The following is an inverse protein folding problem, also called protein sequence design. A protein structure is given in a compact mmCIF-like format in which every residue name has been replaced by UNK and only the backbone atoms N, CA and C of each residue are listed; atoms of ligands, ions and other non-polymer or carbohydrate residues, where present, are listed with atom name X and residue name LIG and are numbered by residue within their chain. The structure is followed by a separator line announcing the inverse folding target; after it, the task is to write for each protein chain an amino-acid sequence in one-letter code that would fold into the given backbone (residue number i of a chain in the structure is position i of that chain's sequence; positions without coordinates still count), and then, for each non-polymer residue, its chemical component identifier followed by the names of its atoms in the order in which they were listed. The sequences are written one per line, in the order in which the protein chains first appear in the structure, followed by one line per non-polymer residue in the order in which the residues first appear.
data_IF_558915970399
#
_entry.id   IF_558915970399
#
_cell.length_a   1.000
_cell.length_b   1.000
_cell.length_c   1.000
_cell.angle_alpha   90.00
_cell.angle_beta   90.00
_cell.angle_gamma   90.00
#
_symmetry.space_group_name_H-M   'P 1'
#
loop_
_entity.id
_entity.type
_entity.pdbx_description
1 polymer ?
#
# COMPACT_ATOMS: atom_id res chain seq x y z
N UNK A 1 -10.52 5.85 -37.53
CA UNK A 1 -10.63 7.04 -36.41
C UNK A 1 -9.14 7.13 -35.89
N UNK A 2 -8.84 8.08 -35.24
CA UNK A 2 -7.56 8.33 -34.18
C UNK A 2 -8.19 8.31 -33.20
N UNK A 3 -7.45 7.66 -31.55
CA UNK A 3 -7.87 7.41 -30.61
C UNK A 3 -6.64 6.93 -29.48
N UNK A 4 -7.39 6.94 -28.19
CA UNK A 4 -6.34 6.48 -27.11
C UNK A 4 -6.99 4.91 -26.46
N UNK A 5 -5.93 4.17 -26.17
CA UNK A 5 -5.90 2.75 -25.56
C UNK A 5 -5.53 2.89 -23.84
N UNK A 6 -5.93 1.97 -23.08
CA UNK A 6 -5.01 2.01 -21.81
C UNK A 6 -4.95 0.42 -21.49
N UNK A 7 -4.17 0.16 -21.66
CA UNK A 7 -3.54 -1.41 -21.01
C UNK A 7 -3.11 -1.89 -19.75
N UNK A 8 -3.13 -3.14 -19.24
CA UNK A 8 -1.87 -3.33 -18.27
C UNK A 8 -0.76 -3.22 -18.56
N UNK A 9 0.11 -3.65 -17.40
CA UNK A 9 1.64 -3.61 -17.90
C UNK A 9 2.03 -4.82 -18.76
N UNK A 10 1.36 -5.70 -18.72
CA UNK A 10 1.50 -6.94 -19.56
C UNK A 10 0.61 -6.59 -20.64
N UNK A 11 0.45 -5.56 -21.06
CA UNK A 11 -0.16 -5.98 -22.47
C UNK A 11 -2.03 -6.18 -22.84
N UNK A 12 -2.37 -6.83 -21.15
CA UNK A 12 -3.94 -7.02 -21.38
C UNK A 12 -4.43 -6.12 -20.94
N UNK A 13 -5.85 -6.75 -22.30
CA UNK A 13 -7.23 -5.58 -22.02
C UNK A 13 -7.31 -5.11 -20.27
N UNK A 14 -8.00 -4.00 -19.92
CA UNK A 14 -8.25 -3.60 -18.80
C UNK A 14 -8.80 -4.56 -18.25
N UNK A 15 -10.02 -5.02 -18.93
CA UNK A 15 -10.93 -6.15 -18.41
C UNK A 15 -11.36 -7.08 -19.66
N UNK A 16 -10.94 -8.48 -19.03
CA UNK A 16 -11.16 -9.51 -20.03
C UNK A 16 -9.67 -9.99 -20.39
N UNK A 17 -8.92 -10.96 -21.05
CA UNK A 17 -8.19 -12.23 -20.95
C UNK A 17 -7.04 -11.25 -22.58
N UNK A 18 -7.91 -10.50 -23.09
CA UNK A 18 -7.02 -10.12 -24.38
C UNK A 18 -5.54 -9.55 -24.34
N UNK A 19 -4.88 -10.01 -24.99
CA UNK A 19 -3.20 -9.53 -25.27
C UNK A 19 -3.10 -8.80 -26.36
N UNK A 20 -2.50 -7.23 -26.65
CA UNK A 20 -2.08 -6.90 -27.49
C UNK A 20 -0.75 -6.54 -27.97
N UNK A 21 -0.65 -6.44 -29.10
CA UNK A 21 0.98 -5.90 -29.89
C UNK A 21 0.65 -4.72 -30.48
N UNK A 22 1.81 -4.15 -30.19
CA UNK A 22 2.01 -2.42 -30.99
C UNK A 22 1.96 -3.27 -32.75
N UNK A 23 1.44 -2.38 -33.70
CA UNK A 23 1.59 -2.40 -35.30
C UNK A 23 0.03 -3.51 -35.49
N UNK A 24 -0.22 -4.45 -34.37
CA UNK A 24 -0.83 -5.48 -34.64
C UNK A 24 -2.81 -5.06 -34.87
N UNK A 25 -3.30 -5.41 -36.17
CA UNK A 25 -4.78 -5.24 -36.07
C UNK A 25 -5.58 -6.58 -35.77
N UNK A 26 -6.15 -5.91 -35.35
CA UNK A 26 -7.27 -6.74 -34.13
C UNK A 26 -8.45 -6.37 -34.70
N UNK A 27 -9.61 -7.61 -35.29
CA UNK A 27 -10.62 -7.80 -35.98
C UNK A 27 -11.81 -8.57 -34.77
N UNK A 28 -13.14 -7.97 -34.45
CA UNK A 28 -13.74 -8.77 -34.32
C UNK A 28 -15.08 -9.05 -35.21
N UNK A 29 -15.44 -9.87 -35.74
CA UNK A 29 -16.82 -10.56 -36.61
C UNK A 29 -18.41 -10.45 -36.37
N UNK A 30 -17.79 -9.84 -34.92
CA UNK A 30 -19.08 -10.02 -34.21
C UNK A 30 -19.77 -8.57 -34.40
N UNK A 31 -21.73 -8.35 -33.76
CA UNK A 31 -21.67 -6.99 -33.79
C UNK A 31 -21.36 -6.55 -32.54
N UNK A 32 -21.23 -5.09 -32.96
CA UNK A 32 -19.96 -4.55 -31.54
C UNK A 32 -21.32 -3.72 -30.68
N UNK A 33 -21.44 -4.24 -29.25
CA UNK A 33 -22.56 -3.62 -28.10
C UNK A 33 -21.65 -3.02 -27.51
N UNK A 34 -22.04 -1.60 -27.10
CA UNK A 34 -21.27 -0.73 -26.55
C UNK A 34 -21.24 -1.35 -24.73
N UNK A 35 -20.05 -1.26 -24.18
CA UNK A 35 -20.16 -1.77 -22.60
C UNK A 35 -20.45 -3.14 -22.65
N UNK A 36 -20.50 -4.21 -23.34
CA UNK A 36 -20.30 -5.59 -23.74
C UNK A 36 -19.25 -6.18 -24.68
N UNK A 37 -19.16 -5.82 -25.82
CA UNK A 37 -18.83 -6.22 -27.11
C UNK A 37 -18.60 -5.27 -27.92
N UNK A 38 -16.84 -5.79 -28.12
CA UNK A 38 -16.09 -4.78 -29.28
C UNK A 38 -14.70 -4.27 -28.80
N UNK A 39 -13.88 -3.70 -29.22
CA UNK A 39 -12.47 -3.03 -28.59
C UNK A 39 -13.09 -1.56 -27.90
N UNK A 40 -13.31 -1.41 -26.69
CA UNK A 40 -13.36 0.14 -26.07
C UNK A 40 -11.93 0.78 -26.19
N UNK A 41 -12.07 2.01 -26.66
CA UNK A 41 -10.73 3.19 -26.53
C UNK A 41 -11.92 4.42 -26.20
N UNK A 42 -11.15 5.82 -25.96
CA UNK A 42 -11.62 7.17 -26.13
C UNK A 42 -11.11 7.92 -26.48
N UNK A 43 -11.68 8.34 -27.37
CA UNK A 43 -11.23 9.37 -28.60
C UNK A 43 -10.40 10.80 -28.24
N UNK A 44 -10.49 11.12 -26.81
CA UNK A 44 -9.30 12.15 -26.29
C UNK A 44 -8.81 11.84 -25.19
N UNK A 45 -7.54 11.62 -24.54
CA UNK A 45 -6.30 10.88 -23.28
C UNK A 45 -6.99 11.20 -22.40
N UNK A 46 -7.87 12.56 -21.82
CA UNK A 46 -8.20 13.13 -20.66
C UNK A 46 -9.28 12.06 -20.78
N UNK A 47 -9.82 11.30 -21.38
CA UNK A 47 -10.78 10.52 -20.73
C UNK A 47 -10.50 9.26 -20.79
N UNK A 48 -9.28 8.36 -21.37
CA UNK A 48 -8.88 7.49 -20.34
C UNK A 48 -7.79 7.52 -19.45
N UNK A 49 -7.71 8.77 -19.30
CA UNK A 49 -7.04 9.21 -17.36
C UNK A 49 -8.52 9.42 -16.61
N UNK A 50 -9.46 9.14 -16.95
CA UNK A 50 -10.72 9.35 -15.85
C UNK A 50 -10.79 8.06 -15.86
N UNK A 51 -11.01 6.82 -16.74
CA UNK A 51 -11.73 5.69 -16.71
C UNK A 51 -11.54 4.88 -16.27
N UNK A 52 -9.55 4.34 -16.11
CA UNK A 52 -9.15 3.25 -15.90
C UNK A 52 -8.12 3.88 -14.32
N UNK A 53 -8.56 3.34 -13.21
CA UNK A 53 -7.67 3.84 -12.42
C UNK A 53 -6.42 2.88 -11.92
N UNK A 54 -5.21 3.81 -12.10
CA UNK A 54 -4.01 3.29 -12.35
C UNK A 54 -3.17 3.03 -11.06
N UNK A 55 -3.78 2.45 -10.43
CA UNK A 55 -3.69 2.46 -8.52
C UNK A 55 -2.03 1.79 -8.27
N UNK A 56 -0.96 1.38 -9.10
CA UNK A 56 -0.22 0.94 -9.29
C UNK A 56 0.56 1.46 -10.36
N UNK A 57 0.46 2.27 -10.90
CA UNK A 57 1.45 3.11 -12.08
C UNK A 57 1.80 2.05 -13.26
N UNK A 58 1.30 0.58 -13.44
CA UNK A 58 1.74 -0.17 -14.03
C UNK A 58 1.07 -0.18 -15.28
N UNK A 59 -0.12 0.88 -15.38
CA UNK A 59 -0.84 0.97 -17.32
C UNK A 59 0.27 2.10 -17.80
N UNK A 60 -0.19 1.16 -18.50
CA UNK A 60 0.06 1.71 -20.26
C UNK A 60 -1.05 2.22 -21.33
N UNK A 61 -0.23 3.65 -21.73
CA UNK A 61 -1.22 4.05 -22.92
C UNK A 61 -0.79 4.27 -24.16
N UNK A 62 -1.62 3.93 -24.82
CA UNK A 62 -1.38 3.58 -26.62
C UNK A 62 -2.10 4.53 -27.41
N UNK A 63 -1.76 5.17 -27.95
CA UNK A 63 -2.43 5.64 -29.58
C UNK A 63 -2.90 4.72 -30.32
N UNK A 64 -4.12 5.08 -31.21
CA UNK A 64 -4.84 3.62 -31.68
C UNK A 64 -5.29 4.02 -33.05
N UNK A 65 -5.20 3.52 -34.17
CA UNK A 65 -6.39 3.48 -35.20
C UNK A 65 -7.29 2.05 -35.01
N UNK A 66 -8.45 3.13 -35.76
CA UNK A 66 -10.17 1.82 -35.46
C UNK A 66 -10.30 2.16 -36.90
N UNK A 67 -10.98 0.67 -37.67
CA UNK A 67 -12.04 1.19 -38.88
C UNK A 67 -12.60 1.48 -38.61
N UNK A 68 -13.89 1.44 -39.86
CA UNK A 68 -14.92 2.65 -40.04
C UNK A 68 -16.20 2.74 -39.12
N UNK A 69 -16.87 1.15 -38.36
CA UNK A 69 -17.48 0.66 -37.68
C UNK A 69 -17.14 1.05 -35.99
N UNK A 70 -17.56 2.35 -35.87
CA UNK A 70 -17.27 3.06 -34.41
C UNK A 70 -18.49 3.58 -34.21
N UNK A 71 -18.92 2.77 -32.98
CA UNK A 71 -20.07 3.72 -31.74
C UNK A 71 -19.58 4.30 -30.80
N UNK A 72 -20.08 5.65 -30.47
CA UNK A 72 -19.59 6.67 -29.99
C UNK A 72 -20.49 6.70 -28.70
N UNK A 73 -19.83 7.11 -27.22
CA UNK A 73 -20.74 7.26 -26.54
C UNK A 73 -19.89 8.28 -25.28
N UNK A 74 -20.23 9.64 -25.37
CA UNK A 74 -20.01 10.57 -24.34
C UNK A 74 -18.40 10.69 -24.06
N UNK A 75 -17.66 9.71 -23.75
CA UNK A 75 -16.72 9.52 -23.32
C UNK A 75 -15.81 8.32 -23.71
N UNK A 76 -16.62 7.64 -24.52
CA UNK A 76 -16.17 6.05 -24.53
C UNK A 76 -16.77 5.32 -26.29
N UNK A 77 -15.50 5.08 -26.78
CA UNK A 77 -15.94 4.51 -28.21
C UNK A 77 -15.47 2.43 -27.98
N UNK A 78 -16.47 2.36 -28.69
CA UNK A 78 -16.66 0.73 -29.13
C UNK A 78 -16.51 0.78 -30.72
N UNK A 79 -15.61 0.00 -30.76
CA UNK A 79 -15.01 -0.14 -32.49
C UNK A 79 -15.19 -2.25 -32.84
N UNK A 80 -14.99 -2.46 -33.84
CA UNK A 80 -14.77 -3.61 -34.34
C UNK A 80 -13.72 -4.20 -34.70
N UNK A 81 -12.91 -3.20 -35.26
CA UNK A 81 -11.73 -2.92 -35.81
C UNK A 81 -10.23 -2.05 -35.30
N UNK A 82 -9.40 -2.23 -34.33
CA UNK A 82 -8.49 -1.55 -33.85
C UNK A 82 -7.35 -2.19 -33.72
N UNK A 83 -6.03 -0.87 -33.85
CA UNK A 83 -4.59 -1.46 -34.50
C UNK A 83 -3.93 -0.56 -33.10
N UNK A 84 -3.21 -0.97 -32.40
CA UNK A 84 -2.22 -0.39 -31.47
C UNK A 84 -0.91 0.36 -32.58
N UNK A 85 -0.82 1.98 -32.15
CA UNK A 85 -0.14 2.22 -33.32
C UNK A 85 1.68 2.52 -32.38
N UNK A 86 1.16 2.98 -31.35
CA UNK A 86 2.42 3.32 -30.45
C UNK A 86 2.18 3.61 -28.68
N UNK A 87 3.28 3.34 -27.92
CA UNK A 87 2.91 3.28 -27.02
C UNK A 87 3.23 5.05 -26.65
N UNK A 88 2.60 5.86 -25.93
CA UNK A 88 2.94 7.30 -24.98
C UNK A 88 3.89 7.13 -24.15
N UNK A 89 4.82 7.74 -23.72
CA UNK A 89 5.85 8.16 -22.40
C UNK A 89 4.81 9.27 -21.74
N UNK A 90 5.08 9.06 -20.24
CA UNK A 90 5.08 9.96 -19.59
C UNK A 90 5.10 11.77 -19.64
N UNK A 91 6.00 11.80 -20.16
CA UNK A 91 6.49 13.24 -20.73
C UNK A 91 5.47 13.66 -21.97
N UNK A 92 4.99 12.74 -23.12
CA UNK A 92 3.93 13.04 -24.05
C UNK A 92 2.24 13.09 -23.36
N UNK A 93 2.26 12.25 -22.13
CA UNK A 93 1.14 12.65 -21.23
C UNK A 93 1.07 13.94 -20.37
N UNK A 94 1.86 14.00 -19.44
CA UNK A 94 2.10 15.76 -19.03
C UNK A 94 2.45 16.70 -20.08
N UNK A 95 2.87 16.43 -21.15
CA UNK A 95 2.65 17.79 -22.31
C UNK A 95 1.08 18.08 -22.61
N UNK A 96 0.22 16.96 -23.02
CA UNK A 96 -1.15 16.70 -23.45
C UNK A 96 -2.02 17.46 -22.18
N UNK A 97 -1.63 16.77 -21.17
CA UNK A 97 -2.32 17.50 -19.67
C UNK A 97 -2.12 18.97 -19.84
N UNK A 98 -0.53 19.52 -20.47
CA UNK A 98 -0.62 21.21 -20.23
C UNK A 98 -1.08 22.15 -21.32
N UNK A 99 -1.52 21.07 -22.05
CA UNK A 99 -2.01 21.91 -23.71
C UNK A 99 -3.54 21.77 -23.07
N UNK A 100 -4.00 20.89 -22.14
CA UNK A 100 -5.80 20.47 -21.86
C UNK A 100 -6.03 21.18 -20.56
N UNK A 101 -5.02 21.59 -19.88
CA UNK A 101 -5.59 21.80 -18.89
C UNK A 101 -6.94 22.23 -18.61
N UNK A 102 -7.38 22.58 -19.52
CA UNK A 102 -9.03 23.36 -18.97
C UNK A 102 -10.06 22.10 -18.87
N UNK A 103 -9.57 20.87 -19.95
CA UNK A 103 -10.77 20.38 -20.57
C UNK A 103 -10.05 18.27 -18.93
N UNK A 104 -8.93 18.51 -18.67
CA UNK A 104 -8.44 17.45 -17.56
C UNK A 104 -9.16 17.23 -16.29
N UNK A 105 -9.53 16.09 -16.05
CA UNK A 105 -10.19 15.76 -14.75
C UNK A 105 -9.06 15.99 -13.72
N UNK A 106 -8.40 16.28 -12.89
CA UNK A 106 -7.69 17.25 -12.56
C UNK A 106 -7.51 16.03 -10.76
N UNK A 107 -8.76 15.52 -10.18
CA UNK A 107 -8.70 14.39 -9.49
C UNK A 107 -8.24 13.34 -10.03
N UNK A 108 -8.66 12.69 -11.25
CA UNK A 108 -8.13 12.12 -11.44
C UNK A 108 -6.83 11.85 -11.93
N UNK A 109 -6.43 12.87 -12.75
CA UNK A 109 -4.51 12.76 -12.57
C UNK A 109 -3.67 13.00 -11.64
N UNK A 110 -4.31 13.65 -10.69
CA UNK A 110 -3.46 13.84 -9.43
C UNK A 110 -3.16 12.37 -8.44
N UNK A 111 -4.24 11.56 -8.61
CA UNK A 111 -4.66 9.86 -8.28
C UNK A 111 -4.09 9.19 -9.08
N UNK A 112 -3.96 9.02 -10.30
CA UNK A 112 -3.56 7.91 -11.30
C UNK A 112 -2.26 8.09 -11.86
N UNK A 113 -1.96 9.65 -11.83
CA UNK A 113 -0.77 9.80 -12.97
C UNK A 113 0.87 9.62 -11.75
N UNK A 114 1.76 9.72 -12.23
CA UNK A 114 2.86 9.82 -11.35
C UNK A 114 3.45 11.15 -11.92
N UNK A 115 3.30 11.87 -11.12
CA UNK A 115 3.51 13.62 -11.09
C UNK A 115 4.86 14.31 -10.31
N UNK A 116 5.51 14.82 -11.07
CA UNK A 116 6.90 15.08 -10.25
C UNK A 116 6.55 16.71 -9.60
N UNK A 117 7.24 16.80 -8.63
CA UNK A 117 7.02 18.29 -7.45
C UNK A 117 6.83 19.53 -8.23
N UNK A 118 7.76 19.65 -9.61
CA UNK A 118 7.65 20.55 -10.51
C UNK A 118 6.50 20.68 -11.18
N UNK A 119 6.08 19.53 -11.45
CA UNK A 119 4.44 19.42 -12.61
C UNK A 119 3.15 20.00 -11.29
N UNK A 120 3.64 19.02 -9.48
CA UNK A 120 2.72 19.81 -9.02
C UNK A 120 2.39 21.19 -8.94
N UNK A 121 3.87 21.74 -8.32
CA UNK A 121 3.65 23.13 -8.07
C UNK A 121 3.51 24.35 -9.47
N UNK A 122 3.99 23.82 -10.77
CA UNK A 122 3.52 24.35 -11.78
C UNK A 122 1.67 24.19 -12.21
N UNK A 123 0.88 23.46 -11.41
CA UNK A 123 -0.63 23.52 -11.65
C UNK A 123 -0.90 23.35 -10.26
N UNK A 124 -0.53 23.90 -8.97
CA UNK A 124 -0.66 24.58 -7.49
C UNK A 124 -1.84 24.69 -7.62
N UNK A 125 -2.42 25.61 -8.15
CA UNK A 125 -3.84 26.18 -8.09
C UNK A 125 -4.96 25.03 -8.53
N UNK A 126 -4.66 23.95 -9.12
CA UNK A 126 -6.05 22.69 -10.23
C UNK A 126 -5.42 21.72 -9.53
N UNK A 127 -4.42 21.52 -9.17
CA UNK A 127 -4.57 19.99 -8.04
C UNK A 127 -5.36 19.61 -7.17
N UNK A 128 -5.36 18.48 -7.01
CA UNK A 128 -6.84 18.11 -6.01
C UNK A 128 -5.73 17.53 -5.10
N UNK A 129 -5.57 18.51 -3.83
CA UNK A 129 -4.13 18.35 -2.87
C UNK A 129 -5.06 17.51 -1.80
N UNK A 130 -5.53 16.53 -1.90
CA UNK A 130 -5.84 15.16 -0.97
C UNK A 130 -5.59 14.38 -1.68
N UNK A 131 -6.09 13.71 -3.37
CA UNK A 131 -5.32 12.72 -3.93
C UNK A 131 -4.00 13.55 -4.01
N UNK A 132 -3.16 14.61 -3.95
CA UNK A 132 -1.45 14.80 -4.22
C UNK A 132 -1.17 14.16 -2.91
N UNK A 133 -1.54 14.18 -1.89
CA UNK A 133 -0.91 14.14 -0.61
C UNK A 133 -0.99 12.42 0.03
N UNK A 134 -2.46 11.65 -0.52
CA UNK A 134 -2.68 10.20 -0.61
C UNK A 134 -1.56 9.46 -1.70
N UNK A 135 -1.42 10.29 -2.68
CA UNK A 135 -1.12 9.24 -3.71
C UNK A 135 -0.19 9.50 -4.94
N UNK A 136 0.74 11.05 -4.40
CA UNK A 136 2.30 11.03 -4.98
C UNK A 136 2.97 10.73 -3.79
N UNK A 137 4.13 10.61 -4.41
CA UNK A 137 5.44 10.85 -3.31
C UNK A 137 5.93 12.07 -3.29
N UNK A 138 6.55 12.61 -2.24
CA UNK A 138 6.21 13.78 -2.02
C UNK A 138 7.80 13.99 -0.97
N UNK A 139 8.89 14.65 -1.50
CA UNK A 139 9.75 15.23 -0.33
C UNK A 139 9.05 15.92 0.96
N UNK A 140 9.87 15.72 1.85
CA UNK A 140 9.80 16.65 3.11
C UNK A 140 9.76 17.93 2.97
N UNK A 141 10.95 18.81 1.93
CA UNK A 141 11.27 20.16 1.99
C UNK A 141 9.91 20.59 0.50
N UNK A 142 8.75 19.76 -0.30
CA UNK A 142 7.99 20.15 -0.62
C UNK A 142 6.90 20.02 0.30
N UNK A 143 6.95 19.05 0.80
CA UNK A 143 5.51 18.84 2.12
C UNK A 143 5.85 20.16 2.59
N UNK A 144 7.22 21.16 2.99
CA UNK A 144 6.93 22.30 3.67
C UNK A 144 6.34 23.35 3.04
N UNK A 145 6.78 23.39 1.32
CA UNK A 145 6.49 24.51 1.00
C UNK A 145 5.07 24.82 0.91
N UNK A 146 4.47 23.44 0.96
CA UNK A 146 3.09 23.07 0.95
C UNK A 146 2.07 22.83 1.91
N UNK A 147 2.71 23.39 3.18
CA UNK A 147 1.96 23.13 4.31
C UNK A 147 0.96 23.86 4.44
N UNK A 148 0.59 24.62 4.15
CA UNK A 148 -0.92 24.96 4.21
C UNK A 148 -2.07 24.69 3.21
N UNK A 149 -1.80 23.89 2.30
CA UNK A 149 -2.50 23.16 1.45
C UNK A 149 -2.51 21.56 0.85
N UNK A 150 -1.16 20.73 1.95
CA UNK A 150 -1.31 19.62 1.91
C UNK A 150 -2.76 18.98 2.57
N UNK A 151 -2.86 17.46 2.91
CA UNK A 151 -3.90 17.05 3.68
C UNK A 151 -3.03 16.29 4.95
N UNK A 152 -2.73 17.09 6.13
CA UNK A 152 -1.99 16.22 7.51
C UNK A 152 -2.38 14.95 7.96
N UNK A 153 -3.36 14.28 7.47
CA UNK A 153 -3.97 13.17 7.64
C UNK A 153 -3.28 12.24 6.86
N UNK A 154 -3.31 12.25 5.51
CA UNK A 154 -2.69 11.86 4.18
C UNK A 154 -1.15 11.48 4.64
N UNK A 155 -0.88 12.70 4.91
CA UNK A 155 0.65 13.03 5.01
C UNK A 155 1.10 12.09 6.01
N UNK A 156 0.10 11.75 7.22
CA UNK A 156 0.51 11.14 8.26
C UNK A 156 0.84 9.77 7.79
N UNK A 157 -0.16 9.00 7.06
CA UNK A 157 -0.82 7.58 6.92
C UNK A 157 0.47 7.67 5.40
N UNK A 158 0.61 8.44 4.20
CA UNK A 158 0.93 7.60 2.68
C UNK A 158 2.36 8.22 2.64
N UNK A 159 2.86 9.34 3.61
CA UNK A 159 4.32 9.86 3.11
C UNK A 159 5.38 9.21 4.28
N UNK A 160 6.84 8.91 3.70
CA UNK A 160 7.83 8.39 4.42
C UNK A 160 8.62 9.68 5.19
N UNK A 161 8.03 9.58 6.88
CA UNK A 161 8.53 11.03 7.32
C UNK A 161 9.81 10.65 8.49
N UNK A 162 10.80 11.54 8.59
CA UNK A 162 11.41 11.49 9.29
C UNK A 162 11.08 12.27 10.67
N UNK A 163 12.04 11.13 11.85
CA UNK A 163 11.65 11.70 12.90
C UNK A 163 11.90 13.32 13.02
N UNK A 164 12.90 14.07 12.51
CA UNK A 164 12.82 15.82 12.70
C UNK A 164 11.86 16.37 12.44
N UNK A 165 11.08 15.68 10.72
CA UNK A 165 9.90 16.34 10.21
C UNK A 165 8.98 16.26 10.72
N UNK A 166 8.74 15.18 11.62
CA UNK A 166 7.68 14.78 12.67
C UNK A 166 7.63 15.39 14.14
N UNK A 167 9.11 15.50 14.38
CA UNK A 167 8.95 16.84 15.34
C UNK A 167 8.57 17.89 14.92
N UNK A 168 9.12 18.87 14.17
CA UNK A 168 8.62 20.16 13.77
C UNK A 168 7.34 20.41 13.24
N UNK A 169 6.74 19.20 13.08
CA UNK A 169 4.78 19.56 12.46
C UNK A 169 4.23 18.30 13.63
N UNK A 170 4.98 18.26 14.42
CA UNK A 170 3.87 17.29 15.84
C UNK A 170 2.53 17.70 16.32
N UNK A 171 2.35 18.81 15.86
CA UNK A 171 0.73 19.34 16.41
C UNK A 171 -0.15 19.03 14.98
N UNK A 172 0.33 18.99 13.57
CA UNK A 172 -0.43 18.95 12.68
C UNK A 172 -0.60 17.37 12.26
N UNK A 173 0.05 16.50 12.51
CA UNK A 173 0.24 15.14 12.01
C UNK A 173 -0.78 14.18 12.83
N UNK A 174 -1.02 13.29 12.45
CA UNK A 174 -1.99 12.15 13.17
C UNK A 174 -1.41 11.44 13.72
N UNK A 175 -1.14 11.18 15.07
CA UNK A 175 -0.55 10.32 16.17
C UNK A 175 -0.80 8.86 15.73
N UNK A 176 -2.10 8.57 15.80
CA UNK A 176 -2.45 6.95 15.24
C UNK A 176 -1.68 6.72 14.02
N UNK A 177 -2.01 7.57 12.63
CA UNK A 177 -1.23 6.84 11.89
C UNK A 177 0.36 6.97 11.93
N UNK A 178 0.98 8.08 12.46
CA UNK A 178 2.56 7.92 12.61
C UNK A 178 3.22 7.12 13.45
N UNK A 179 1.99 6.08 14.56
CA UNK A 179 2.44 5.51 15.39
C UNK A 179 2.35 3.81 14.66
N UNK A 180 1.47 3.97 13.76
CA UNK A 180 1.13 2.67 12.79
C UNK A 180 2.03 2.26 11.98
N UNK A 181 2.33 3.51 10.75
CA UNK A 181 2.94 3.06 9.37
C UNK A 181 4.21 3.75 9.73
N UNK A 182 5.14 4.64 11.03
CA UNK A 182 6.15 5.30 10.70
C UNK A 182 7.09 4.26 11.17
N UNK A 183 8.58 4.34 10.96
CA UNK A 183 9.28 3.86 11.79
C UNK A 183 10.02 4.83 12.79
N UNK A 184 10.03 4.24 13.69
CA UNK A 184 10.02 5.24 15.07
C UNK A 184 11.47 4.44 15.58
N UNK A 185 12.42 5.44 16.59
CA UNK A 185 12.80 4.90 17.43
C UNK A 185 12.83 4.95 18.67
N UNK A 186 13.27 4.03 19.30
CA UNK A 186 12.80 4.16 21.32
C UNK A 186 12.86 5.35 21.71
N UNK A 187 14.30 5.93 21.52
CA UNK A 187 14.50 7.29 22.16
C UNK A 187 13.47 8.15 21.36
N UNK A 188 12.44 8.22 20.42
CA UNK A 188 11.84 9.36 19.82
C UNK A 188 10.27 8.64 20.20
N UNK A 189 10.10 7.66 20.47
CA UNK A 189 8.99 6.95 21.41
C UNK A 189 9.19 7.95 22.58
N UNK A 190 10.38 7.38 23.27
CA UNK A 190 10.17 8.37 24.69
C UNK A 190 10.23 9.46 24.72
N UNK A 191 10.49 10.21 23.70
CA UNK A 191 10.44 11.47 23.88
C UNK A 191 8.82 11.87 23.36
N UNK A 192 7.88 11.43 22.60
CA UNK A 192 6.29 11.32 21.97
C UNK A 192 5.83 10.94 23.31
N UNK A 193 6.56 9.99 24.27
CA UNK A 193 5.41 9.11 25.15
C UNK A 193 3.99 9.34 25.78
N UNK A 194 3.40 10.70 25.36
CA UNK A 194 2.05 10.75 26.06
C UNK A 194 1.44 11.30 24.70
N UNK A 195 2.05 11.33 23.14
CA UNK A 195 1.71 11.17 21.98
C UNK A 195 1.29 10.03 21.11
N UNK A 196 1.99 9.18 20.95
CA UNK A 196 2.06 7.47 20.44
C UNK A 196 1.08 7.03 21.14
N UNK A 197 0.17 6.52 19.86
CA UNK A 197 -0.81 5.09 20.26
C UNK A 197 0.13 3.83 21.00
N UNK A 198 0.05 3.64 21.61
CA UNK A 198 0.29 2.86 22.76
C UNK A 198 0.41 1.35 22.11
N UNK A 199 -0.63 0.95 21.47
CA UNK A 199 -1.55 -0.14 20.73
C UNK A 199 -0.76 -0.35 19.55
N UNK A 200 -0.59 0.74 18.74
CA UNK A 200 0.35 0.47 17.41
C UNK A 200 1.86 0.25 17.70
N UNK A 201 2.39 1.29 18.53
CA UNK A 201 3.55 0.79 19.15
C UNK A 201 3.94 -0.66 19.42
N UNK A 202 3.62 -1.28 20.19
CA UNK A 202 3.75 -2.38 20.72
C UNK A 202 2.93 -3.52 19.46
N UNK A 203 2.56 -3.32 18.56
CA UNK A 203 2.47 -4.09 17.41
C UNK A 203 2.71 -3.68 16.15
N UNK A 204 3.73 -2.73 16.17
CA UNK A 204 3.84 -2.37 14.77
C UNK A 204 5.55 -2.48 14.78
N UNK A 205 6.11 -1.30 15.79
CA UNK A 205 7.22 -1.27 16.38
C UNK A 205 8.15 -2.08 16.71
N UNK A 206 9.36 -2.24 16.23
CA UNK A 206 10.43 -3.19 17.17
C UNK A 206 10.93 -2.74 18.57
N UNK A 207 10.60 -3.06 19.49
CA UNK A 207 11.16 -3.08 20.62
C UNK A 207 12.29 -3.82 21.37
N UNK A 208 13.04 -3.16 22.11
CA UNK A 208 13.64 -3.74 23.14
C UNK A 208 13.17 -4.08 24.54
N UNK A 209 14.02 -5.46 24.77
CA UNK A 209 13.16 -6.03 26.48
C UNK A 209 13.29 -5.00 27.04
N UNK A 210 14.43 -3.78 27.16
CA UNK A 210 14.66 -2.58 28.07
C UNK A 210 13.55 -1.86 27.53
N UNK A 211 13.52 -1.47 26.79
CA UNK A 211 12.20 -0.74 26.51
C UNK A 211 10.85 -1.36 26.87
N UNK A 212 10.23 -2.40 26.80
CA UNK A 212 9.35 -2.66 26.97
C UNK A 212 9.08 -3.06 28.48
N UNK A 213 10.43 -2.92 29.14
CA UNK A 213 10.13 -3.35 30.61
C UNK A 213 10.09 -1.35 31.38
N UNK A 214 10.66 -0.69 30.78
CA UNK A 214 10.47 0.87 31.03
C UNK A 214 8.75 1.36 30.97
N UNK A 215 7.86 0.75 29.56
CA UNK A 215 6.66 0.99 29.55
C UNK A 215 5.54 -0.23 29.47
N UNK A 216 6.10 -0.73 31.07
CA UNK A 216 5.51 -2.12 31.09
C UNK A 216 3.76 -1.68 31.67
N UNK A 217 3.29 -0.09 31.97
CA UNK A 217 2.14 -0.24 32.69
C UNK A 217 1.56 0.50 31.44
N UNK A 218 2.18 1.05 30.11
CA UNK A 218 1.50 1.77 28.43
C UNK A 218 1.17 0.60 28.06
N UNK A 219 1.60 -0.57 27.47
CA UNK A 219 1.92 -1.46 26.23
C UNK A 219 0.61 -2.57 26.74
N UNK A 220 0.51 -3.20 25.56
CA UNK A 220 -0.49 -4.44 25.54
C UNK A 220 0.25 -5.41 25.88
N UNK A 221 -0.09 -6.33 26.55
CA UNK A 221 0.76 -7.65 26.42
C UNK A 221 0.44 -8.65 25.48
N UNK A 222 -0.77 -8.70 25.00
CA UNK A 222 -1.37 -9.49 23.71
C UNK A 222 -0.41 -9.59 22.84
N UNK A 223 -0.10 -8.10 22.57
CA UNK A 223 0.64 -7.94 21.33
C UNK A 223 2.17 -7.96 21.49
N UNK A 224 2.92 -7.61 22.98
CA UNK A 224 3.86 -8.25 23.24
C UNK A 224 4.03 -9.46 23.02
N UNK A 225 3.26 -10.35 23.43
CA UNK A 225 3.50 -11.78 23.48
C UNK A 225 3.52 -12.33 22.01
N UNK A 226 2.59 -11.76 20.78
CA UNK A 226 2.68 -12.25 19.75
C UNK A 226 3.92 -11.38 18.69
N UNK A 227 3.89 -10.80 18.76
CA UNK A 227 4.58 -9.22 17.72
C UNK A 227 6.31 -9.09 17.89
N UNK A 228 6.29 -9.40 19.61
CA UNK A 228 7.60 -8.88 19.56
C UNK A 228 8.65 -10.19 19.84
N UNK A 229 10.22 -10.00 19.88
CA UNK A 229 10.77 -10.93 19.72
C UNK A 229 11.19 -10.89 21.16
N UNK A 230 10.92 -12.16 22.03
CA UNK A 230 10.89 -12.05 23.34
C UNK A 230 12.23 -13.07 24.04
N UNK A 231 13.15 -13.08 24.60
CA UNK A 231 14.06 -14.15 25.20
C UNK A 231 13.27 -14.86 26.25
N UNK A 232 13.93 -16.30 26.52
CA UNK A 232 12.91 -16.93 27.50
C UNK A 232 13.29 -16.01 28.76
N UNK A 233 14.34 -15.34 29.23
CA UNK A 233 14.63 -15.13 30.53
C UNK A 233 13.68 -13.94 30.84
N UNK A 234 13.09 -12.95 29.71
CA UNK A 234 12.22 -11.84 29.60
C UNK A 234 11.19 -12.34 30.10
N UNK A 235 10.49 -13.90 28.92
CA UNK A 235 9.18 -14.21 29.44
C UNK A 235 9.03 -15.22 31.22
N UNK A 236 10.56 -15.59 31.69
CA UNK A 236 10.66 -15.69 32.98
C UNK A 236 10.04 -14.76 33.81
N UNK A 237 10.58 -13.52 33.60
CA UNK A 237 10.49 -12.16 34.56
C UNK A 237 8.92 -11.84 34.29
N UNK A 238 8.36 -11.77 33.13
CA UNK A 238 7.00 -11.45 32.65
C UNK A 238 5.85 -12.56 32.65
N UNK A 239 6.25 -13.57 33.16
CA UNK A 239 5.27 -14.48 32.76
C UNK A 239 4.42 -14.53 32.84
N UNK A 240 3.30 -13.98 34.29
CA UNK A 240 1.77 -13.60 34.51
C UNK A 240 1.24 -12.58 33.89
N UNK A 241 1.94 -12.01 33.30
CA UNK A 241 1.78 -10.89 32.01
C UNK A 241 1.25 -11.30 30.77
N UNK A 242 2.05 -12.19 29.91
CA UNK A 242 2.18 -12.69 28.88
C UNK A 242 1.04 -13.59 28.54
N UNK A 243 0.46 -13.52 27.47
CA UNK A 243 -0.02 -14.76 26.88
C UNK A 243 0.19 -16.02 26.01
N UNK A 244 0.21 -16.73 26.71
CA UNK A 244 0.84 -18.25 27.03
C UNK A 244 0.26 -18.91 25.51
N UNK A 245 -0.78 -18.68 25.06
CA UNK A 245 -1.41 -18.83 23.66
C UNK A 245 -0.80 -18.27 22.61
N UNK A 246 -0.11 -17.13 22.57
CA UNK A 246 0.76 -16.62 21.35
C UNK A 246 2.32 -16.68 21.83
N UNK A 247 2.63 -16.47 23.32
CA UNK A 247 4.14 -17.29 23.24
C UNK A 247 4.17 -18.93 22.61
N UNK A 248 2.97 -19.85 22.71
CA UNK A 248 3.73 -21.40 22.13
C UNK A 248 3.08 -21.06 20.52
N UNK A 249 2.98 -20.22 20.17
CA UNK A 249 2.44 -20.13 18.46
C UNK A 249 3.45 -19.14 18.04
N UNK A 250 4.04 -18.20 18.96
CA UNK A 250 4.53 -17.40 17.59
C UNK A 250 6.43 -17.02 18.30
N UNK A 251 6.49 -16.89 19.56
CA UNK A 251 7.61 -17.60 20.07
C UNK A 251 8.46 -19.19 19.69
N UNK A 252 9.73 -18.94 19.66
CA UNK A 252 10.55 -19.71 19.63
C UNK A 252 11.58 -20.25 20.54
N UNK A 253 11.07 -21.52 21.98
CA UNK A 253 10.80 -22.08 22.99
C UNK A 253 11.83 -22.72 23.04
N UNK A 254 13.10 -23.22 23.97
CA UNK A 254 13.71 -24.36 23.91
C UNK A 254 13.08 -25.15 24.60
N UNK A 255 12.92 -26.30 24.33
CA UNK A 255 12.38 -27.99 25.24
C UNK A 255 12.24 -27.92 26.24
N UNK A 256 14.14 -27.58 26.82
CA UNK A 256 13.87 -27.09 28.87
C UNK A 256 12.92 -26.04 28.67
N UNK A 257 12.78 -25.10 28.45
CA UNK A 257 11.51 -23.96 28.90
C UNK A 257 10.19 -24.67 28.90
N UNK A 258 10.47 -24.89 27.49
CA UNK A 258 8.78 -25.98 27.39
C UNK A 258 8.53 -26.86 28.82
N UNK A 259 9.62 -27.72 29.40
CA UNK A 259 9.33 -28.98 30.39
C UNK A 259 9.09 -27.78 31.46
N UNK A 260 9.41 -26.68 31.46
CA UNK A 260 9.79 -26.01 33.00
C UNK A 260 8.40 -25.02 33.08
N UNK A 261 7.47 -24.47 31.73
CA UNK A 261 6.38 -24.19 31.49
C UNK A 261 5.16 -25.19 31.26
N UNK A 262 5.32 -26.13 31.74
CA UNK A 262 4.89 -27.69 30.67
C UNK A 262 2.92 -27.54 30.95
N UNK A 263 2.78 -26.45 32.28
CA UNK A 263 1.54 -26.36 32.72
C UNK A 263 0.53 -24.91 31.90
N UNK A 264 1.33 -23.94 31.39
CA UNK A 264 0.85 -23.06 30.47
C UNK A 264 1.10 -23.36 29.09
N UNK A 265 2.07 -23.68 28.60
CA UNK A 265 2.25 -23.88 27.22
C UNK A 265 0.69 -24.30 26.65
N UNK A 266 0.79 -23.69 25.56
CA UNK A 266 -0.27 -24.48 24.52
C UNK A 266 0.43 -25.34 23.78
N UNK A 267 -0.14 -27.21 24.12
CA UNK A 267 0.33 -28.13 23.71
C UNK A 267 0.33 -28.21 22.29
N UNK A 268 -1.32 -27.81 21.70
CA UNK A 268 -1.38 -28.03 19.94
C UNK A 268 -0.53 -26.60 19.51
N UNK A 269 -0.18 -26.33 19.84
CA UNK A 269 0.77 -24.58 19.10
C UNK A 269 2.44 -25.20 19.14
N UNK A 270 2.62 -25.95 20.98
CA UNK A 270 4.39 -26.38 20.45
C UNK A 270 4.01 -27.94 19.53
N UNK A 271 3.06 -28.72 19.21
CA UNK A 271 3.33 -29.44 18.65
C UNK A 271 3.52 -29.44 17.31
N UNK A 272 2.45 -27.89 16.99
CA UNK A 272 2.32 -27.66 15.38
C UNK A 272 3.77 -26.95 14.86
N UNK A 273 4.63 -26.06 15.76
CA UNK A 273 4.61 -24.86 15.37
C UNK A 273 6.24 -24.71 16.17
N UNK A 274 6.72 -25.52 16.81
CA UNK A 274 8.28 -25.96 17.40
C UNK A 274 8.79 -27.06 17.10
N UNK A 275 10.54 -26.39 16.88
CA UNK A 275 10.97 -28.02 16.05
C UNK A 275 11.20 -28.47 17.81
N UNK A 276 10.91 -29.57 17.80
CA UNK A 276 10.81 -30.77 18.58
C UNK A 276 11.60 -32.13 18.72
N UNK A 277 13.02 -32.69 19.32
CA UNK A 277 13.19 -33.69 18.97
C UNK A 277 12.54 -35.29 19.55
N UNK A 278 13.03 -35.77 18.88
CA UNK A 278 12.15 -37.22 18.85
C UNK A 278 12.32 -37.97 20.73
N UNK A 279 13.18 -37.23 21.08
CA UNK A 279 13.07 -37.53 22.47
C UNK A 279 12.09 -36.92 23.80
N UNK A 280 12.08 -35.48 23.05
CA UNK A 280 11.20 -34.70 23.81
C UNK A 280 9.66 -35.44 23.43
N UNK A 281 9.06 -35.31 22.36
CA UNK A 281 7.69 -35.75 21.64
C UNK A 281 7.56 -37.23 22.33
N UNK A 282 8.24 -37.94 23.07
CA UNK A 282 8.19 -39.25 23.25
C UNK A 282 7.92 -39.25 24.92
N UNK A 283 8.19 -38.32 25.51
CA UNK A 283 8.45 -37.89 26.53
C UNK A 283 6.75 -37.03 26.85
N UNK A 284 6.37 -36.25 25.77
CA UNK A 284 4.93 -36.08 25.72
C UNK A 284 4.31 -36.14 24.96
N UNK A 285 4.31 -37.33 24.21
CA UNK A 285 3.37 -37.82 23.03
C UNK A 285 1.78 -37.91 23.88
N UNK A 286 1.63 -38.04 25.05
CA UNK A 286 0.07 -38.05 25.55
C UNK A 286 -0.30 -36.30 25.59
N UNK A 287 0.55 -35.47 25.54
CA UNK A 287 -0.20 -33.89 25.53
C UNK A 287 0.14 -33.35 24.00
N UNK A 288 1.25 -33.86 23.31
CA UNK A 288 1.12 -33.51 22.04
C UNK A 288 0.02 -34.11 21.18
N UNK A 289 -1.23 -33.51 20.32
CA UNK A 289 -1.88 -33.71 19.61
C UNK A 289 -1.80 -34.37 18.09
N UNK A 290 -0.30 -35.24 18.12
CA UNK A 290 0.14 -35.51 17.07
C UNK A 290 -0.28 -37.01 16.32
#
# INVERSE_FOLDING_TARGET
MKGYKMLNADMTAMYGSMTYEIGKTYELKEEIIPCKQGFHFCEELTDCLYYYPNKNNDKRFFEIETGDNVIEKADKCVTDEITLIRELSLEEILQYIRENKNKVNWKAVCRYQKLSEEFIQEFQDRVDWDCISEYQKLSEDFIIEFADRVNWDYISEYQKLSEDFIREFKDELDWDYISFYQVLSEDFIREFKDRVNWFYIGEYQELSEEFIKEFKDKIDWDYISSCQKLSEDFIREFQDELDWECLSFYQVLSEDFIREFKNRVNWFYIGEYQELSEEFIKEFENRLSL
#
